data_IF_730009447788
#
_entry.id   IF_730009447788
#
_cell.length_a   1.000
_cell.length_b   1.000
_cell.length_c   1.000
_cell.angle_alpha   90.00
_cell.angle_beta   90.00
_cell.angle_gamma   90.00
#
_symmetry.space_group_name_H-M   'P 1'
#
loop_
_entity.id
_entity.type
_entity.pdbx_description
1 polymer ?
#
# COMPACT_ATOMS: atom_id res chain seq x y z
N UNK A 1 -13.85 13.46 -14.00
CA UNK A 1 -11.91 13.19 -14.31
C UNK A 1 -12.03 12.34 -14.09
N UNK A 2 -11.21 11.59 -15.16
CA UNK A 2 -10.80 10.34 -15.07
C UNK A 2 -9.39 10.04 -13.62
N UNK A 3 -9.51 8.94 -12.73
CA UNK A 3 -8.84 8.94 -11.95
C UNK A 3 -7.58 9.00 -12.50
N UNK A 4 -6.15 9.50 -12.20
CA UNK A 4 -5.28 9.20 -12.84
C UNK A 4 -4.37 7.70 -11.88
N UNK A 5 -4.17 7.27 -12.98
CA UNK A 5 -3.38 5.80 -11.82
C UNK A 5 -1.85 5.83 -12.62
N UNK A 6 -1.19 5.02 -11.72
CA UNK A 6 0.50 5.73 -11.90
C UNK A 6 0.90 3.90 -11.51
N UNK A 7 1.82 3.78 -11.98
CA UNK A 7 2.79 2.32 -12.10
C UNK A 7 3.78 2.60 -11.28
N UNK A 8 4.19 1.69 -10.52
CA UNK A 8 5.53 1.49 -9.71
C UNK A 8 5.44 0.25 -9.57
N UNK A 9 7.25 -0.21 -9.60
CA UNK A 9 7.65 -1.28 -9.25
C UNK A 9 7.65 -2.07 -7.97
N UNK A 10 6.86 -2.87 -7.52
CA UNK A 10 6.74 -2.53 -5.57
C UNK A 10 7.59 -4.43 -5.37
N UNK A 11 8.51 -4.93 -5.62
CA UNK A 11 9.40 -6.12 -5.26
C UNK A 11 10.71 -5.34 -5.60
N UNK A 12 11.67 -6.22 -4.92
CA UNK A 12 13.07 -5.88 -4.71
C UNK A 12 13.66 -5.05 -6.23
N UNK A 13 15.13 -4.51 -6.33
CA UNK A 13 14.91 -3.50 -7.49
C UNK A 13 14.98 -4.82 -8.32
N UNK A 14 15.49 -5.90 -8.50
CA UNK A 14 15.20 -7.06 -9.72
C UNK A 14 14.45 -7.57 -9.67
N UNK A 15 13.29 -7.37 -8.96
CA UNK A 15 11.69 -7.80 -9.32
C UNK A 15 11.42 -7.25 -10.52
N UNK A 16 10.50 -8.07 -11.32
CA UNK A 16 9.80 -7.04 -12.77
C UNK A 16 8.27 -7.15 -12.35
N UNK A 17 8.14 -6.74 -10.85
CA UNK A 17 6.44 -6.91 -10.43
C UNK A 17 6.19 -5.25 -10.33
N UNK A 18 5.39 -4.92 -11.13
CA UNK A 18 4.66 -3.83 -11.47
C UNK A 18 2.91 -3.55 -11.08
N UNK A 19 3.00 -2.59 -10.50
CA UNK A 19 1.83 -2.65 -9.99
C UNK A 19 0.90 -1.25 -10.32
N UNK A 20 -0.15 -0.90 -10.97
CA UNK A 20 -0.85 0.14 -11.22
C UNK A 20 -2.33 0.64 -10.52
N UNK A 21 -2.18 1.44 -9.68
CA UNK A 21 -3.41 1.97 -9.27
C UNK A 21 -3.50 3.32 -8.91
N UNK A 22 -4.31 3.88 -8.51
CA UNK A 22 -4.72 5.51 -8.47
C UNK A 22 -3.89 6.10 -7.45
N UNK A 23 -3.40 7.45 -8.70
CA UNK A 23 -2.36 7.93 -7.83
C UNK A 23 -2.79 8.74 -6.10
N UNK A 24 -3.94 8.25 -5.29
CA UNK A 24 -4.25 8.61 -4.41
C UNK A 24 -3.80 7.38 -3.52
N UNK A 25 -3.31 6.40 -3.62
CA UNK A 25 -3.22 5.36 -3.28
C UNK A 25 -1.67 5.47 -2.62
N UNK A 26 -0.79 5.73 -4.01
CA UNK A 26 0.21 6.20 -4.00
C UNK A 26 0.78 7.22 -2.81
N UNK A 27 0.12 7.95 -2.98
CA UNK A 27 -0.05 9.61 -2.21
C UNK A 27 0.30 8.91 -0.96
N UNK A 28 -0.84 8.26 -0.36
CA UNK A 28 -1.28 7.82 1.15
C UNK A 28 -0.17 6.71 1.62
N UNK A 29 0.24 5.60 0.58
CA UNK A 29 1.54 4.88 0.84
C UNK A 29 3.10 6.04 1.54
N UNK A 30 2.92 6.58 0.27
CA UNK A 30 4.29 8.00 0.47
C UNK A 30 4.49 8.88 2.11
N UNK A 31 2.94 9.28 2.21
CA UNK A 31 2.92 9.57 3.54
C UNK A 31 2.96 8.88 4.78
N UNK A 32 1.94 7.53 4.91
CA UNK A 32 2.27 6.84 5.78
C UNK A 32 3.58 6.28 6.09
N UNK A 33 4.29 5.65 5.23
CA UNK A 33 5.81 5.25 5.48
C UNK A 33 6.83 6.48 6.05
N UNK A 34 6.47 7.46 5.99
CA UNK A 34 6.90 9.08 5.99
C UNK A 34 6.68 9.39 7.32
N UNK A 35 5.22 9.19 8.12
CA UNK A 35 4.87 9.41 9.56
C UNK A 35 5.49 8.52 10.27
N UNK A 36 5.29 6.89 9.52
CA UNK A 36 5.47 6.13 10.49
C UNK A 36 7.13 5.35 10.59
N UNK A 37 7.41 7.05 10.35
CA UNK A 37 9.01 6.56 10.46
C UNK A 37 10.16 5.75 9.39
N UNK A 38 9.32 4.90 8.38
CA UNK A 38 9.96 4.24 7.42
C UNK A 38 10.97 4.99 5.83
N UNK A 39 12.22 4.68 6.17
CA UNK A 39 13.02 5.31 5.02
C UNK A 39 12.56 4.82 3.63
N UNK A 40 12.20 3.68 3.29
CA UNK A 40 11.64 3.57 2.45
C UNK A 40 9.93 2.70 2.24
N UNK A 41 9.49 3.63 0.91
CA UNK A 41 8.22 3.08 1.14
C UNK A 41 8.00 1.78 0.32
N UNK A 42 8.51 1.57 -0.09
CA UNK A 42 8.67 -0.16 -0.74
C UNK A 42 8.37 -1.32 0.18
N UNK A 43 9.79 -0.95 1.74
CA UNK A 43 9.73 -2.17 2.53
C UNK A 43 8.21 -1.84 3.49
N UNK A 44 7.88 -0.43 3.65
CA UNK A 44 6.54 -0.63 4.41
C UNK A 44 5.63 -0.60 3.50
N UNK A 45 5.42 -0.73 2.23
CA UNK A 45 4.34 -1.51 1.52
C UNK A 45 4.17 -2.65 1.60
N UNK A 46 5.55 -3.45 1.22
CA UNK A 46 5.39 -4.80 1.28
C UNK A 46 5.23 -5.35 2.73
N UNK A 47 5.80 -5.07 3.64
CA UNK A 47 5.88 -5.24 5.13
C UNK A 47 4.33 -5.01 5.50
N UNK A 48 3.44 -4.07 5.66
CA UNK A 48 2.42 -3.24 6.01
C UNK A 48 1.60 -3.91 5.23
N UNK A 49 1.37 -3.62 3.66
CA UNK A 49 0.43 -3.68 2.97
C UNK A 49 -0.09 -5.20 2.46
N UNK A 50 1.60 -5.69 1.63
CA UNK A 50 1.26 -6.82 1.00
C UNK A 50 1.49 -7.77 2.02
N UNK A 51 1.25 -8.08 2.90
CA UNK A 51 1.89 -9.07 4.22
C UNK A 51 1.15 -10.97 3.59
N UNK A 52 0.96 -10.72 2.16
CA UNK A 52 0.41 -12.05 2.07
C UNK A 52 0.25 -11.95 0.49
N UNK A 53 0.29 -13.33 0.10
CA UNK A 53 0.34 -13.62 -1.86
C UNK A 53 -1.22 -13.43 -2.06
N UNK A 54 -1.74 -12.93 -3.42
CA UNK A 54 -3.23 -12.81 -3.56
C UNK A 54 -2.99 -14.80 -3.85
N UNK A 55 -4.44 -15.48 -3.13
CA UNK A 55 -4.66 -16.71 -3.74
C UNK A 55 -5.62 -16.81 -5.12
N UNK A 56 -6.43 -15.72 -5.16
CA UNK A 56 -7.68 -16.10 -5.97
C UNK A 56 -8.00 -15.03 -6.39
N UNK A 57 -7.36 -13.52 -6.33
CA UNK A 57 -7.68 -12.31 -7.13
C UNK A 57 -7.04 -11.42 -7.84
N UNK A 58 -7.02 -10.80 -8.92
CA UNK A 58 -6.19 -10.22 -9.17
C UNK A 58 -5.46 -8.88 -8.21
N UNK A 59 -4.14 -9.00 -8.16
CA UNK A 59 -2.89 -8.20 -7.25
C UNK A 59 -3.32 -6.69 -7.50
N UNK A 60 -3.94 -5.81 -8.09
CA UNK A 60 -4.50 -4.60 -8.07
C UNK A 60 -5.55 -4.41 -6.58
N UNK A 61 -6.76 -5.44 -7.19
CA UNK A 61 -7.72 -5.69 -6.26
C UNK A 61 -7.57 -5.88 -4.98
N UNK A 62 -6.21 -7.21 -4.54
CA UNK A 62 -5.74 -7.42 -3.02
C UNK A 62 -5.12 -6.46 -2.52
N UNK A 63 -4.45 -5.53 -3.64
CA UNK A 63 -3.94 -4.50 -2.69
C UNK A 63 -4.87 -3.33 -2.16
N UNK A 64 -5.70 -3.03 -2.79
CA UNK A 64 -6.49 -2.15 -2.49
C UNK A 64 -6.84 -2.40 -1.28
N UNK A 65 -7.82 -3.87 -1.38
CA UNK A 65 -8.83 -4.14 -0.35
C UNK A 65 -7.22 -4.49 0.95
N UNK A 66 -6.40 -4.77 0.68
CA UNK A 66 -5.55 -4.70 1.90
C UNK A 66 -4.93 -3.39 2.82
N UNK A 67 -4.99 -2.56 1.76
CA UNK A 67 -4.60 -1.22 2.06
C UNK A 67 -5.85 -0.39 3.02
N UNK A 68 -7.29 -0.59 2.31
CA UNK A 68 -8.22 -0.24 3.58
C UNK A 68 -8.18 -0.96 4.53
N UNK A 69 -7.77 -2.23 4.61
CA UNK A 69 -8.07 -2.93 5.84
C UNK A 69 -7.00 -2.60 6.88
N UNK A 70 -5.72 -2.13 6.13
CA UNK A 70 -4.80 -1.68 7.27
C UNK A 70 -5.14 -0.09 7.80
N UNK A 71 -5.37 0.99 6.95
CA UNK A 71 -6.41 2.22 6.89
C UNK A 71 -7.44 1.83 8.06
N UNK A 72 -8.16 0.91 7.82
CA UNK A 72 -9.21 0.78 9.30
C UNK A 72 -8.53 0.49 10.41
N UNK A 73 -7.51 -0.45 10.62
CA UNK A 73 -6.73 -0.73 11.43
C UNK A 73 -6.16 0.62 12.62
N UNK A 74 -5.61 1.25 11.45
CA UNK A 74 -4.55 1.82 12.08
C UNK A 74 -5.92 3.21 12.29
N UNK A 75 -6.52 3.55 11.64
CA UNK A 75 -7.10 4.86 12.59
C UNK A 75 -8.33 4.45 13.76
N UNK A 76 -8.59 2.79 13.73
CA UNK A 76 -9.27 2.03 14.92
C UNK A 76 -8.55 2.47 16.28
N UNK A 77 -6.98 1.82 15.79
CA UNK A 77 -5.93 2.00 16.43
C UNK A 77 -5.62 3.69 17.38
N UNK A 78 -5.55 4.21 16.56
CA UNK A 78 -5.31 5.99 17.01
C UNK A 78 -6.42 6.18 17.84
N UNK A 79 -8.11 5.61 17.38
CA UNK A 79 -8.92 6.19 18.46
C UNK A 79 -9.29 5.66 19.62
N UNK A 80 -8.18 4.35 19.85
CA UNK A 80 -8.39 3.49 21.15
C UNK A 80 -6.98 3.85 21.61
N UNK A 81 -6.04 4.93 21.25
CA UNK A 81 -5.15 5.50 22.32
C UNK A 81 -5.37 6.68 23.17
N UNK A 82 -4.99 6.24 24.27
CA UNK A 82 -5.69 7.28 25.36
C UNK A 82 -4.82 8.77 25.39
#
# INVERSE_FOLDING_TARGET
MPKKRLMRQIGPENSRIFLRLEREYWRAVDILASEDGWSNWREFFCMQIITREPKDMPLASFVKRAFITYLLKFFDMRRSAP
#
